data_IF_685880806604
#
_entry.id   IF_685880806604
#
_cell.length_a   1.000
_cell.length_b   1.000
_cell.length_c   1.000
_cell.angle_alpha   90.00
_cell.angle_beta   90.00
_cell.angle_gamma   90.00
#
_symmetry.space_group_name_H-M   'P 1'
#
loop_
_entity.id
_entity.type
_entity.pdbx_description
1 polymer ?
#
# COMPACT_ATOMS: atom_id res chain seq x y z
N UNK A 1 10.81 4.59 12.96
CA UNK A 1 11.48 5.98 13.41
C UNK A 1 10.01 6.52 13.05
N UNK A 2 9.24 6.47 12.12
CA UNK A 2 7.87 7.60 12.30
C UNK A 2 6.96 6.71 13.38
N UNK A 3 6.89 5.34 13.38
CA UNK A 3 6.27 4.97 14.32
C UNK A 3 6.92 5.25 16.06
N UNK A 4 8.05 4.74 15.99
CA UNK A 4 9.17 5.17 17.38
C UNK A 4 8.48 6.51 17.33
N UNK A 5 8.96 7.49 16.85
CA UNK A 5 8.67 8.93 17.27
C UNK A 5 7.36 9.05 17.34
N UNK A 6 6.25 9.03 17.22
CA UNK A 6 4.95 8.60 17.37
C UNK A 6 4.49 8.37 18.95
N UNK A 7 5.07 6.98 19.37
CA UNK A 7 4.99 6.25 20.07
C UNK A 7 6.08 7.46 21.31
N UNK A 8 7.06 7.46 20.99
CA UNK A 8 7.56 8.30 22.08
C UNK A 8 7.38 10.07 22.06
N UNK A 9 6.70 10.10 21.33
CA UNK A 9 5.89 11.84 21.58
C UNK A 9 4.94 12.02 22.28
N UNK A 10 3.64 10.49 21.99
CA UNK A 10 2.57 10.28 23.40
C UNK A 10 2.84 9.96 24.64
N UNK A 11 4.02 9.31 24.72
CA UNK A 11 4.28 8.87 25.61
C UNK A 11 4.67 10.47 26.52
N UNK A 12 5.92 10.74 25.83
CA UNK A 12 6.37 12.24 26.62
C UNK A 12 5.13 12.96 26.77
N UNK A 13 3.89 13.14 26.49
CA UNK A 13 3.20 14.68 26.39
C UNK A 13 2.74 14.03 27.16
N UNK A 14 2.14 12.61 27.13
CA UNK A 14 1.45 12.21 28.71
C UNK A 14 2.05 12.51 29.97
N UNK A 15 3.69 11.98 29.96
CA UNK A 15 4.41 12.05 30.86
C UNK A 15 4.74 13.75 31.82
N UNK A 16 4.38 14.57 30.51
CA UNK A 16 4.40 15.83 31.11
C UNK A 16 3.24 16.85 31.09
N UNK A 17 2.30 16.56 30.80
CA UNK A 17 0.56 17.03 30.58
C UNK A 17 -0.49 15.91 30.66
N UNK A 18 -0.76 15.26 31.89
CA UNK A 18 -0.97 14.05 32.17
C UNK A 18 -2.67 14.15 32.00
N UNK A 19 -3.13 15.23 32.07
CA UNK A 19 -4.63 15.98 32.07
C UNK A 19 -4.98 16.11 30.74
N UNK A 20 -4.31 16.78 30.32
CA UNK A 20 -4.28 17.11 28.27
C UNK A 20 -4.53 16.23 27.63
N UNK A 21 -5.49 16.23 26.59
CA UNK A 21 -5.37 15.36 25.80
C UNK A 21 -4.50 15.63 24.33
N UNK A 22 -3.92 14.74 23.55
CA UNK A 22 -2.91 14.36 22.34
C UNK A 22 -3.86 14.70 21.14
N UNK A 23 -3.17 15.28 20.29
CA UNK A 23 -3.77 14.99 18.40
C UNK A 23 -2.39 14.21 17.96
N UNK A 24 -2.66 13.13 17.59
CA UNK A 24 -1.63 12.46 16.79
C UNK A 24 -1.77 12.08 15.58
N UNK A 25 -1.28 12.65 14.13
CA UNK A 25 -1.39 12.68 13.13
C UNK A 25 0.12 11.80 12.44
N UNK A 26 -0.30 10.72 11.99
CA UNK A 26 0.96 9.68 11.49
C UNK A 26 0.43 9.50 9.86
N UNK A 27 0.68 10.30 9.07
CA UNK A 27 1.46 10.30 7.72
C UNK A 27 2.29 9.59 7.26
N UNK A 28 2.18 8.31 6.49
CA UNK A 28 3.20 7.23 5.83
C UNK A 28 3.46 7.68 4.89
N UNK A 29 4.23 7.81 3.96
CA UNK A 29 4.32 7.72 2.65
C UNK A 29 4.38 6.65 1.90
N UNK A 30 3.62 5.28 2.38
CA UNK A 30 3.78 4.07 1.95
C UNK A 30 3.40 4.25 0.81
N UNK A 31 3.07 2.96 -0.32
CA UNK A 31 2.52 3.01 -1.52
C UNK A 31 2.98 3.98 -2.66
N UNK A 32 3.75 5.56 -2.15
CA UNK A 32 3.62 6.54 -2.93
C UNK A 32 5.55 5.83 -3.75
N UNK A 33 5.63 6.14 -4.87
CA UNK A 33 6.38 6.06 -5.75
C UNK A 33 7.69 6.59 -5.11
N UNK A 34 9.17 6.59 -4.90
CA UNK A 34 8.95 4.84 -5.85
C UNK A 34 8.97 3.50 -4.76
N UNK A 35 8.40 2.82 -4.63
CA UNK A 35 8.30 1.90 -3.89
C UNK A 35 9.37 0.98 -3.15
N UNK A 36 9.94 1.04 -2.66
CA UNK A 36 10.92 -0.03 -1.49
C UNK A 36 10.50 -0.31 -0.72
N UNK A 37 11.20 -1.22 -0.18
CA UNK A 37 10.28 -2.50 1.05
C UNK A 37 11.62 -3.35 1.43
N UNK A 38 12.08 -4.00 2.28
CA UNK A 38 13.20 -4.76 3.02
C UNK A 38 12.61 -5.81 1.97
N UNK A 39 13.63 -6.82 1.68
CA UNK A 39 12.66 -8.15 1.36
C UNK A 39 12.50 -9.48 1.96
N UNK A 40 12.38 -9.09 3.66
CA UNK A 40 11.22 -10.06 4.15
C UNK A 40 9.88 -9.35 4.15
N UNK A 41 9.48 -8.39 3.49
CA UNK A 41 7.84 -7.97 3.32
C UNK A 41 7.59 -8.35 2.19
N UNK A 42 8.35 -7.82 1.06
CA UNK A 42 7.81 -8.42 -0.94
C UNK A 42 7.90 -9.12 -0.69
N UNK A 43 8.76 -10.98 -0.09
CA UNK A 43 9.24 -11.93 -0.77
C UNK A 43 7.93 -12.95 -0.20
N UNK A 44 7.35 -12.32 1.17
CA UNK A 44 5.86 -12.56 1.42
C UNK A 44 4.91 -13.32 0.15
N UNK A 45 4.74 -12.04 -0.72
CA UNK A 45 3.95 -12.01 -1.52
C UNK A 45 4.37 -12.53 -3.14
N UNK A 46 5.48 -13.69 -2.75
CA UNK A 46 5.96 -13.90 -4.35
C UNK A 46 4.93 -14.89 -4.86
N UNK A 47 5.21 -14.77 -6.26
CA UNK A 47 3.94 -15.26 -6.81
C UNK A 47 2.78 -15.44 -6.62
N UNK A 48 2.40 -14.04 -5.95
CA UNK A 48 0.30 -13.90 -5.76
C UNK A 48 0.26 -13.38 -6.57
N UNK A 49 0.96 -12.56 -7.38
CA UNK A 49 0.36 -11.98 -8.45
C UNK A 49 0.63 -12.72 -10.40
N UNK A 50 1.08 -13.19 -10.54
CA UNK A 50 1.74 -14.00 -12.03
C UNK A 50 0.26 -14.40 -12.46
N UNK A 51 -1.23 -14.06 -11.88
CA UNK A 51 -2.03 -14.28 -12.53
C UNK A 51 -2.45 -12.78 -13.18
N UNK A 52 -1.84 -11.83 -12.73
CA UNK A 52 -2.07 -10.73 -13.42
C UNK A 52 -3.34 -9.75 -12.90
N UNK A 53 -3.19 -8.79 -13.69
CA UNK A 53 -4.40 -7.83 -12.99
C UNK A 53 -5.95 -8.16 -13.48
N UNK A 54 -5.78 -8.32 -14.78
CA UNK A 54 -7.16 -8.85 -14.48
C UNK A 54 -7.99 -9.81 -13.83
N UNK A 55 -7.08 -10.87 -13.55
CA UNK A 55 -7.49 -11.90 -12.28
C UNK A 55 -7.80 -11.45 -10.76
N UNK A 56 -7.06 -10.53 -10.50
CA UNK A 56 -6.94 -9.79 -9.33
C UNK A 56 -7.79 -8.99 -8.99
N UNK A 57 -8.12 -7.90 -10.00
CA UNK A 57 -9.38 -7.03 -9.84
C UNK A 57 -11.07 -8.01 -9.87
N UNK A 58 -10.92 -9.37 -10.45
CA UNK A 58 -12.06 -9.72 -10.30
C UNK A 58 -12.22 -10.61 -9.23
N UNK A 59 -11.21 -11.03 -8.59
CA UNK A 59 -10.66 -11.54 -7.06
C UNK A 59 -11.36 -10.26 -6.05
N UNK A 60 -10.53 -9.39 -5.83
CA UNK A 60 -10.88 -7.71 -5.01
C UNK A 60 -12.32 -7.73 -5.47
N UNK A 61 -13.33 -7.36 -6.55
CA UNK A 61 -14.56 -7.08 -6.99
C UNK A 61 -15.52 -8.53 -5.70
N UNK A 62 -15.03 -9.61 -6.29
CA UNK A 62 -15.91 -10.47 -5.77
C UNK A 62 -15.41 -10.63 -3.92
N UNK A 63 -14.23 -10.27 -3.08
CA UNK A 63 -14.62 -10.16 -2.25
C UNK A 63 -15.02 -8.95 -1.34
N UNK A 64 -15.45 -7.87 -1.79
CA UNK A 64 -15.76 -6.70 -1.93
C UNK A 64 -17.05 -6.81 -1.87
N UNK A 65 -17.69 -7.69 -2.49
CA UNK A 65 -19.33 -8.37 -2.27
C UNK A 65 -19.87 -8.83 -1.50
N UNK A 66 -18.67 -9.97 -1.42
CA UNK A 66 -18.75 -10.61 -0.28
C UNK A 66 -18.71 -10.43 1.65
N UNK A 67 -17.73 -9.58 1.54
CA UNK A 67 -17.50 -8.51 2.51
C UNK A 67 -18.81 -7.60 2.91
N UNK A 68 -19.53 -7.37 1.88
CA UNK A 68 -20.66 -6.12 1.74
C UNK A 68 -20.13 -4.48 1.70
N UNK A 69 -18.45 -4.33 1.61
CA UNK A 69 -18.01 -3.48 1.03
C UNK A 69 -18.50 -2.33 -0.24
N UNK A 70 -19.50 -3.03 -0.92
CA UNK A 70 -19.72 -2.59 -2.45
C UNK A 70 -21.14 -3.34 -2.14
N UNK A 71 -22.24 -2.62 -2.59
CA UNK A 71 -23.67 -2.97 -2.85
C UNK A 71 -23.69 -4.26 -3.84
N UNK A 72 -25.19 -5.30 -3.81
CA UNK A 72 -24.44 -6.62 -4.42
C UNK A 72 -24.75 -6.19 -6.21
N UNK A 73 -25.49 -5.76 -6.11
CA UNK A 73 -26.05 -4.81 -7.88
C UNK A 73 -25.14 -3.90 -8.43
N UNK A 74 -24.13 -3.84 -7.55
CA UNK A 74 -22.54 -2.91 -8.66
C UNK A 74 -22.25 -4.26 -9.35
N UNK A 75 -21.61 -3.47 -11.17
CA UNK A 75 -21.64 -3.97 -11.68
C UNK A 75 -19.64 -3.89 -11.51
N UNK A 76 -19.06 -4.97 -12.38
CA UNK A 76 -17.62 -4.64 -12.34
C UNK A 76 -17.58 -3.86 -14.00
N UNK A 77 -16.46 -2.82 -13.19
CA UNK A 77 -16.22 -1.62 -15.05
C UNK A 77 -15.76 -2.86 -16.15
N UNK A 78 -15.73 -2.19 -17.11
CA UNK A 78 -14.51 -2.20 -18.27
C UNK A 78 -13.48 -2.00 -17.70
N UNK A 79 -12.11 -2.92 -18.61
CA UNK A 79 -10.39 -2.53 -18.50
C UNK A 79 -10.65 -1.15 -19.18
N UNK A 80 -9.82 -0.33 -18.83
CA UNK A 80 -9.96 0.77 -19.46
C UNK A 80 -8.89 0.70 -20.79
N UNK A 81 -9.06 1.00 -21.90
CA UNK A 81 -8.25 1.13 -23.39
C UNK A 81 -7.04 0.95 -23.04
N UNK A 82 -6.12 1.90 -22.40
CA UNK A 82 -4.99 2.03 -22.24
C UNK A 82 -4.24 0.85 -21.68
N UNK A 83 -5.11 0.05 -20.83
CA UNK A 83 -4.50 -1.33 -20.15
C UNK A 83 -4.41 -2.29 -21.20
N UNK A 84 -3.21 -3.35 -21.65
CA UNK A 84 -3.58 -4.28 -22.35
C UNK A 84 -4.24 -5.09 -21.44
N UNK A 85 -5.12 -6.47 -22.23
CA UNK A 85 -5.13 -8.12 -21.39
C UNK A 85 -3.62 -7.73 -20.71
N UNK A 86 -3.84 -8.79 -19.94
CA UNK A 86 -2.57 -9.57 -19.13
C UNK A 86 -2.40 -10.99 -19.93
N UNK A 87 -3.31 -11.44 -20.44
CA UNK A 87 -3.03 -12.70 -21.74
C UNK A 87 -2.40 -11.99 -22.90
N UNK A 88 -2.37 -10.80 -23.32
CA UNK A 88 -1.66 -10.16 -24.46
C UNK A 88 -0.59 -9.11 -24.24
N UNK A 89 0.02 -9.18 -22.83
CA UNK A 89 0.70 -8.38 -21.80
C UNK A 89 2.24 -8.84 -22.16
N UNK A 90 2.97 -8.44 -22.85
CA UNK A 90 4.44 -9.32 -23.35
C UNK A 90 5.24 -9.85 -22.09
N UNK A 91 5.70 -11.32 -22.30
CA UNK A 91 5.62 -12.29 -21.38
C UNK A 91 7.21 -12.05 -20.86
N UNK A 92 8.31 -11.16 -21.24
CA UNK A 92 9.24 -10.28 -20.57
C UNK A 92 8.85 -9.31 -19.48
N UNK A 93 7.84 -8.65 -19.58
CA UNK A 93 7.21 -7.76 -18.87
C UNK A 93 6.66 -8.33 -17.65
N UNK A 94 5.85 -9.53 -17.28
CA UNK A 94 5.15 -10.36 -16.65
C UNK A 94 6.18 -10.45 -15.33
N UNK A 95 7.64 -10.63 -15.26
CA UNK A 95 7.78 -10.88 -14.11
C UNK A 95 8.36 -9.32 -13.21
N UNK A 96 8.27 -8.68 -13.83
CA UNK A 96 8.77 -6.98 -13.67
C UNK A 96 7.67 -6.72 -12.71
N UNK A 97 6.57 -7.03 -13.56
CA UNK A 97 4.76 -6.07 -13.63
C UNK A 97 4.65 -6.73 -12.18
N UNK A 98 4.81 -8.35 -11.81
CA UNK A 98 4.29 -9.43 -10.81
C UNK A 98 5.43 -8.51 -9.79
N UNK A 99 6.63 -8.45 -9.47
CA UNK A 99 7.32 -8.20 -8.71
C UNK A 99 7.09 -7.00 -8.06
N UNK A 100 6.92 -5.78 -8.99
CA UNK A 100 6.12 -4.43 -8.63
C UNK A 100 4.94 -4.59 -7.87
N UNK A 101 4.39 -5.52 -7.99
CA UNK A 101 3.43 -5.42 -7.25
C UNK A 101 3.39 -6.19 -5.60
N UNK A 102 4.32 -6.89 -5.80
CA UNK A 102 5.01 -8.00 -4.61
C UNK A 102 5.59 -6.78 -3.57
N UNK A 103 6.12 -5.91 -4.25
CA UNK A 103 6.91 -4.97 -3.60
C UNK A 103 6.28 -3.65 -3.03
N UNK A 104 4.93 -3.66 -3.85
CA UNK A 104 3.69 -2.83 -3.22
C UNK A 104 3.01 -3.12 -2.27
N UNK A 105 2.54 -4.56 -2.18
CA UNK A 105 1.83 -5.24 -0.84
C UNK A 105 2.61 -5.28 -0.04
N UNK A 106 3.87 -6.12 -0.10
CA UNK A 106 5.20 -5.58 1.09
C UNK A 106 5.05 -4.77 1.68
N UNK A 107 4.87 -3.11 1.11
CA UNK A 107 5.26 -1.78 1.47
C UNK A 107 4.07 -1.66 2.53
N UNK A 108 3.03 -2.15 1.62
CA UNK A 108 1.71 -1.77 2.51
C UNK A 108 1.26 -2.94 3.91
N UNK A 109 2.21 -3.96 3.83
CA UNK A 109 2.21 -4.71 5.08
C UNK A 109 3.08 -4.35 5.91
N UNK A 110 4.12 -3.73 5.60
CA UNK A 110 5.16 -3.42 6.46
C UNK A 110 4.32 -1.76 7.29
N UNK A 111 3.88 -0.99 6.27
CA UNK A 111 3.20 -0.04 7.05
C UNK A 111 2.28 -0.60 8.00
N UNK A 112 1.48 -1.58 7.64
CA UNK A 112 0.25 -2.22 8.54
C UNK A 112 1.08 -2.73 10.05
N UNK A 113 1.77 -2.87 9.97
CA UNK A 113 2.89 -3.27 11.34
C UNK A 113 3.30 -2.24 11.88
N UNK A 114 4.20 -1.31 10.91
CA UNK A 114 4.31 0.17 11.92
C UNK A 114 3.01 0.65 12.89
N UNK A 115 2.01 0.77 11.87
CA UNK A 115 0.45 1.31 12.85
C UNK A 115 0.31 0.46 13.44
N UNK A 116 0.25 -0.88 13.59
CA UNK A 116 0.02 -1.76 14.59
C UNK A 116 0.96 -1.88 15.78
N UNK A 117 2.25 -1.22 15.42
CA UNK A 117 2.79 -1.32 17.29
C UNK A 117 2.42 0.25 17.83
N UNK A 118 2.02 1.49 16.93
CA UNK A 118 1.37 2.51 17.53
C UNK A 118 -0.09 2.12 18.22
N UNK A 119 -0.73 1.23 17.70
CA UNK A 119 -2.02 0.76 18.45
C UNK A 119 -2.13 0.23 19.84
N UNK A 120 -0.82 -0.99 19.41
CA UNK A 120 -0.51 -1.31 20.56
C UNK A 120 0.54 -0.47 21.91
N UNK A 121 1.35 -0.25 21.61
CA UNK A 121 1.57 1.17 22.65
C UNK A 121 0.20 1.85 23.25
N UNK A 122 -0.61 2.46 22.81
CA UNK A 122 -2.12 2.94 23.08
C UNK A 122 -2.24 2.16 24.18
N UNK A 123 -2.56 0.74 23.43
CA UNK A 123 -2.98 -0.70 24.98
C UNK A 123 -2.08 -0.59 25.93
N UNK A 124 -0.62 -0.73 25.08
CA UNK A 124 0.25 -1.43 26.74
C UNK A 124 0.20 0.02 28.24
N UNK A 125 -0.44 0.84 27.23
CA UNK A 125 0.49 2.39 28.21
C UNK A 125 -1.47 2.64 28.97
N UNK A 126 -2.27 1.75 28.36
CA UNK A 126 -3.82 1.73 28.76
C UNK A 126 -4.01 3.50 28.30
N UNK A 127 -3.95 3.22 27.28
CA UNK A 127 -4.57 5.09 26.18
C UNK A 127 -5.81 4.37 25.13
N UNK A 128 -5.90 3.35 25.05
CA UNK A 128 -6.69 2.64 23.84
C UNK A 128 -7.72 2.93 23.82
N UNK A 129 -8.80 2.70 25.44
CA UNK A 129 -10.62 2.96 25.54
C UNK A 129 -10.33 4.62 25.22
N UNK A 130 -9.83 5.62 25.26
CA UNK A 130 -10.00 6.88 25.29
C UNK A 130 -9.39 7.25 23.89
N UNK A 131 -8.95 6.75 23.11
CA UNK A 131 -8.38 7.35 21.77
C UNK A 131 -9.72 6.99 20.62
N UNK A 132 -9.75 8.03 19.68
CA UNK A 132 -10.41 7.83 18.88
C UNK A 132 -9.25 7.77 17.43
N UNK A 133 -9.49 6.37 17.12
CA UNK A 133 -8.82 5.96 15.71
C UNK A 133 -9.24 6.48 14.99
N UNK A 134 -8.86 7.48 13.92
CA UNK A 134 -9.67 7.56 12.21
C UNK A 134 -8.43 6.87 11.17
N UNK A 135 -8.57 6.12 10.41
CA UNK A 135 -7.98 5.20 9.56
C UNK A 135 -7.97 5.99 8.10
N UNK A 136 -7.49 6.26 7.76
CA UNK A 136 -7.88 6.93 6.44
C UNK A 136 -7.21 6.13 5.11
N UNK A 137 -7.64 5.77 4.13
CA UNK A 137 -6.97 4.55 3.24
C UNK A 137 -6.41 5.40 1.96
N UNK A 138 -5.09 6.28 2.65
CA UNK A 138 -4.74 6.76 1.12
C UNK A 138 -4.92 8.66 1.32
N UNK A 139 -4.68 9.03 0.92
CA UNK A 139 -5.52 10.76 0.75
C UNK A 139 -5.49 11.14 -0.76
N UNK A 140 -5.27 10.01 -1.65
CA UNK A 140 -5.97 9.91 -3.18
C UNK A 140 -6.44 8.90 -3.38
N UNK A 141 -6.83 8.14 -5.07
CA UNK A 141 -6.66 6.75 -5.45
C UNK A 141 -5.25 6.22 -5.91
N UNK A 142 -5.87 5.44 -6.53
CA UNK A 142 -4.17 4.75 -6.85
C UNK A 142 -3.38 5.20 -7.88
N UNK A 143 -2.04 5.17 -7.44
CA UNK A 143 -1.08 6.07 -8.71
C UNK A 143 -0.91 5.61 -9.56
N UNK A 144 -1.15 6.21 -11.21
CA UNK A 144 -0.88 5.94 -12.70
C UNK A 144 1.11 6.02 -12.74
N UNK A 145 1.80 6.39 -11.40
CA UNK A 145 3.08 6.69 -12.08
C UNK A 145 4.17 5.15 -12.64
N UNK A 146 3.71 4.00 -12.48
CA UNK A 146 4.28 3.10 -12.94
C UNK A 146 4.28 2.62 -14.42
N UNK A 147 3.43 3.82 -15.27
CA UNK A 147 2.88 3.66 -16.33
C UNK A 147 2.39 2.02 -16.83
N UNK A 148 2.62 1.36 -18.10
CA UNK A 148 1.71 0.08 -18.67
C UNK A 148 2.75 -0.54 -17.91
N UNK A 149 4.20 -0.43 -18.31
CA UNK A 149 5.74 -1.33 -18.47
C UNK A 149 6.40 -1.50 -16.54
N UNK A 150 5.65 -1.06 -15.88
CA UNK A 150 6.70 -0.29 -14.46
C UNK A 150 7.06 0.59 -14.39
N UNK A 151 7.81 1.58 -13.41
CA UNK A 151 8.45 2.45 -13.38
C UNK A 151 9.61 2.20 -12.35
N UNK A 152 10.62 1.55 -11.90
CA UNK A 152 11.53 1.22 -11.14
C UNK A 152 12.46 2.35 -10.69
N UNK A 153 12.53 3.70 -11.52
CA UNK A 153 13.51 4.61 -10.94
C UNK A 153 12.51 5.84 -11.17
N UNK A 154 11.85 6.64 -10.31
CA UNK A 154 11.28 7.31 -10.28
C UNK A 154 11.70 8.77 -11.15
N UNK A 155 13.06 8.79 -11.10
CA UNK A 155 13.29 9.81 -12.40
C UNK A 155 13.22 9.32 -13.88
N UNK A 156 13.64 8.10 -14.45
CA UNK A 156 13.12 7.61 -15.79
C UNK A 156 11.55 7.92 -16.16
N UNK A 157 10.58 7.91 -14.81
CA UNK A 157 9.64 8.52 -15.32
C UNK A 157 8.91 9.82 -15.37
N UNK A 158 9.68 10.88 -14.38
CA UNK A 158 9.69 12.29 -14.90
C UNK A 158 10.34 12.64 -15.49
N UNK A 159 10.87 11.97 -16.67
CA UNK A 159 11.87 12.22 -17.64
C UNK A 159 11.43 11.77 -19.10
N UNK A 160 9.91 11.25 -18.54
CA UNK A 160 9.32 10.62 -19.90
C UNK A 160 9.90 9.29 -20.92
N UNK A 161 11.49 8.28 -19.81
CA UNK A 161 11.89 7.86 -20.63
C UNK A 161 11.31 6.07 -20.21
N UNK A 162 11.17 5.71 -21.20
CA UNK A 162 10.74 4.27 -20.78
C UNK A 162 11.54 3.16 -20.31
N UNK A 163 11.65 2.27 -19.44
CA UNK A 163 12.38 1.15 -18.68
C UNK A 163 12.23 -0.06 -19.58
N UNK A 164 13.69 -0.63 -19.46
CA UNK A 164 13.44 -2.11 -20.07
C UNK A 164 13.74 -3.56 -19.25
N UNK A 165 12.92 -4.36 -19.04
CA UNK A 165 13.25 -5.65 -18.23
C UNK A 165 15.06 -6.02 -19.04
N UNK A 166 15.86 -5.55 -20.07
CA UNK A 166 16.30 -6.31 -20.39
C UNK A 166 18.15 -5.57 -19.50
N UNK A 167 17.26 -4.02 -19.05
CA UNK A 167 18.76 -3.38 -18.31
C UNK A 167 18.92 -4.11 -16.54
N UNK A 168 17.93 -4.80 -16.06
CA UNK A 168 18.07 -5.94 -14.94
C UNK A 168 18.82 -6.97 -14.80
#
# INVERSE_FOLDING_TARGET
DLADQTIDWIRTHRATRPDAPFFAYLATGAMHCPHHVAPEWSDRFRGRFDAGWDALREEIYRRQLELGVIPPATALTGRPEQVPAWEDYPERYRPVAARLMEVFAGFLAHTDAQIGRVLDALVADGLWDDTLVIYLTGDNGASAEGTVHGAWSAPSFQNGVHEDPEWL
#
